data_IF_311716972917
#
_entry.id   IF_311716972917
#
_cell.length_a   1.000
_cell.length_b   1.000
_cell.length_c   1.000
_cell.angle_alpha   90.00
_cell.angle_beta   90.00
_cell.angle_gamma   90.00
#
_symmetry.space_group_name_H-M   'P 1'
#
loop_
_entity.id
_entity.type
_entity.pdbx_description
1 polymer ?
#
# COMPACT_ATOMS: atom_id res chain seq x y z
N UNK A 1 8.59 -60.41 93.37
CA UNK A 1 8.88 -59.13 92.48
C UNK A 1 7.85 -58.45 91.39
N UNK A 2 7.43 -57.51 92.26
CA UNK A 2 6.46 -56.60 92.03
C UNK A 2 7.02 -55.43 90.76
N UNK A 3 6.28 -55.50 89.83
CA UNK A 3 6.48 -54.42 88.99
C UNK A 3 5.27 -53.44 89.23
N UNK A 4 5.40 -52.03 89.62
CA UNK A 4 4.10 -51.20 89.60
C UNK A 4 4.04 -50.54 88.48
N UNK A 5 2.68 -50.55 88.29
CA UNK A 5 2.22 -50.05 86.58
C UNK A 5 2.49 -48.23 86.64
N UNK A 6 2.59 -47.48 86.37
CA UNK A 6 2.63 -46.00 86.29
C UNK A 6 1.49 -45.93 85.22
N UNK A 7 0.21 -45.07 85.65
CA UNK A 7 -0.65 -44.82 84.81
C UNK A 7 -0.70 -43.55 84.50
N UNK A 8 0.05 -43.06 83.06
CA UNK A 8 -0.42 -41.50 82.58
C UNK A 8 -1.35 -41.18 82.14
N UNK A 9 -1.81 -40.43 82.55
CA UNK A 9 -2.82 -39.95 81.96
C UNK A 9 -2.65 -38.46 81.05
N UNK A 10 -2.91 -38.70 79.76
CA UNK A 10 -2.79 -37.74 78.98
C UNK A 10 -4.06 -36.63 78.57
N UNK A 11 -3.96 -35.38 79.10
CA UNK A 11 -4.68 -34.53 78.49
C UNK A 11 -4.80 -33.93 77.04
N UNK A 12 -5.74 -34.42 76.35
CA UNK A 12 -5.59 -34.06 74.70
C UNK A 12 -6.45 -32.73 75.16
N UNK A 13 -5.91 -31.62 74.35
CA UNK A 13 -6.82 -30.15 74.62
C UNK A 13 -6.96 -29.88 73.27
N UNK A 14 -7.62 -30.05 72.72
CA UNK A 14 -8.51 -29.81 71.27
C UNK A 14 -8.93 -28.27 71.30
N UNK A 15 -8.08 -27.83 70.36
CA UNK A 15 -7.89 -26.69 69.68
C UNK A 15 -8.36 -26.69 68.72
N UNK A 16 -9.63 -25.68 68.51
CA UNK A 16 -10.24 -25.59 67.38
C UNK A 16 -10.07 -24.46 66.69
N UNK A 17 -9.36 -24.27 65.79
CA UNK A 17 -9.16 -23.12 64.50
C UNK A 17 -10.07 -23.07 63.78
N UNK A 18 -10.64 -21.85 64.42
CA UNK A 18 -12.09 -21.55 62.68
C UNK A 18 -11.20 -20.57 62.15
N UNK A 19 -10.70 -20.76 60.97
CA UNK A 19 -9.95 -20.71 60.09
C UNK A 19 -11.52 -19.91 59.07
N UNK A 20 -11.20 -18.73 59.66
CA UNK A 20 -12.26 -17.69 58.56
C UNK A 20 -12.16 -17.45 57.10
N UNK A 21 -12.09 -18.62 56.34
CA UNK A 21 -12.03 -17.99 54.60
C UNK A 21 -13.00 -16.56 54.50
N UNK A 22 -12.54 -15.24 54.47
CA UNK A 22 -13.11 -14.04 53.95
C UNK A 22 -12.99 -14.38 52.44
N UNK A 23 -13.57 -14.59 51.59
CA UNK A 23 -14.08 -14.59 50.02
C UNK A 23 -14.15 -13.00 49.81
N UNK A 24 -12.65 -12.13 49.83
CA UNK A 24 -13.12 -11.18 49.03
C UNK A 24 -13.50 -11.48 47.24
N UNK A 25 -14.37 -11.13 47.43
CA UNK A 25 -14.73 -10.91 45.86
C UNK A 25 -14.54 -9.75 45.90
N UNK A 26 -13.15 -9.83 44.80
CA UNK A 26 -13.49 -8.12 44.05
C UNK A 26 -14.35 -7.83 42.60
N UNK A 27 -15.35 -6.51 42.97
CA UNK A 27 -15.83 -6.15 41.98
C UNK A 27 -15.57 -6.38 40.49
N UNK A 28 -15.71 -7.20 40.05
CA UNK A 28 -15.64 -7.32 38.57
C UNK A 28 -16.15 -5.79 37.86
N UNK A 29 -15.27 -5.24 37.41
CA UNK A 29 -15.16 -3.88 36.64
C UNK A 29 -15.89 -4.46 35.32
N UNK A 30 -17.47 -3.63 35.44
CA UNK A 30 -18.18 -3.97 34.36
C UNK A 30 -17.43 -3.00 33.09
N UNK A 31 -16.74 -3.79 32.31
CA UNK A 31 -16.27 -3.07 31.10
C UNK A 31 -17.50 -2.14 30.40
N UNK A 32 -17.20 -1.26 30.76
CA UNK A 32 -18.41 -0.09 29.87
C UNK A 32 -18.19 -0.42 28.59
N UNK A 33 -19.16 -1.00 27.82
CA UNK A 33 -19.19 -1.34 26.69
C UNK A 33 -19.60 0.03 25.58
N UNK A 34 -18.96 0.05 24.56
CA UNK A 34 -18.88 1.00 23.80
C UNK A 34 -20.42 1.33 23.05
N UNK A 35 -20.92 2.43 22.50
CA UNK A 35 -21.51 2.20 22.20
C UNK A 35 -21.94 1.62 20.36
N UNK A 36 -22.28 1.26 20.02
CA UNK A 36 -22.38 0.92 18.70
C UNK A 36 -21.82 2.03 17.53
N UNK A 37 -21.07 1.63 16.65
CA UNK A 37 -20.79 2.81 16.16
C UNK A 37 -21.36 3.45 15.12
N UNK A 38 -21.46 4.38 14.27
CA UNK A 38 -22.07 5.85 14.14
C UNK A 38 -21.88 4.94 12.46
N UNK A 39 -23.19 5.47 11.81
CA UNK A 39 -22.80 5.17 10.21
C UNK A 39 -21.81 5.98 9.36
N UNK A 40 -21.55 7.14 10.05
CA UNK A 40 -20.10 8.29 9.73
C UNK A 40 -18.90 7.24 10.24
N UNK A 41 -19.04 6.55 11.30
CA UNK A 41 -17.57 6.55 12.28
C UNK A 41 -17.52 4.92 11.42
N UNK A 42 -18.09 4.49 10.76
CA UNK A 42 -18.09 3.04 10.09
C UNK A 42 -17.45 3.83 8.16
N UNK A 43 -18.67 4.33 8.24
CA UNK A 43 -17.56 4.71 6.45
C UNK A 43 -16.09 5.57 6.68
N UNK A 44 -15.60 6.24 7.94
CA UNK A 44 -14.56 6.61 7.83
C UNK A 44 -13.42 5.40 8.65
N UNK A 45 -13.94 4.65 9.24
CA UNK A 45 -13.14 3.20 9.49
C UNK A 45 -13.05 2.90 8.05
N UNK A 46 -14.01 2.10 7.56
CA UNK A 46 -13.87 1.44 6.09
C UNK A 46 -13.19 2.77 4.63
N UNK A 47 -13.07 3.66 5.12
CA UNK A 47 -12.31 4.99 3.94
C UNK A 47 -10.39 4.26 5.03
N UNK A 48 -10.48 4.61 5.84
CA UNK A 48 -9.15 4.02 6.38
C UNK A 48 -8.83 3.09 6.21
N UNK A 49 -9.52 1.48 6.18
CA UNK A 49 -9.08 0.62 5.62
C UNK A 49 -8.21 -0.12 4.26
N UNK A 50 -9.30 1.17 3.46
CA UNK A 50 -9.19 1.44 1.78
C UNK A 50 -8.00 1.86 1.74
N UNK A 51 -7.57 3.04 2.35
CA UNK A 51 -6.26 3.68 2.19
C UNK A 51 -5.47 2.72 2.91
N UNK A 52 -5.25 1.96 3.71
CA UNK A 52 -4.21 1.38 4.34
C UNK A 52 -3.96 -0.01 3.49
N UNK A 53 -4.75 -0.51 2.78
CA UNK A 53 -4.76 -1.50 1.69
C UNK A 53 -4.33 -1.19 0.41
N UNK A 54 -4.71 -0.17 0.50
CA UNK A 54 -4.14 0.66 -1.66
C UNK A 54 -2.82 1.37 -1.23
N UNK A 55 -2.09 1.57 0.16
CA UNK A 55 -0.94 1.79 0.10
C UNK A 55 0.15 1.02 0.50
N UNK A 56 -0.88 -0.51 0.85
CA UNK A 56 0.24 -1.77 0.81
C UNK A 56 0.36 -2.22 -0.94
N UNK A 57 -0.47 -2.40 -1.51
CA UNK A 57 -0.71 -2.47 -2.71
C UNK A 57 0.78 -1.88 -3.77
N UNK A 58 0.25 -0.51 -3.61
CA UNK A 58 0.98 0.41 -4.49
C UNK A 58 2.50 0.36 -3.51
N UNK A 59 3.15 -0.31 -2.58
CA UNK A 59 4.48 -0.31 -2.08
C UNK A 59 4.88 -1.63 -2.46
N UNK A 60 3.82 -3.08 -2.68
CA UNK A 60 4.36 -4.40 -3.66
C UNK A 60 4.01 -4.71 -4.79
N UNK A 61 3.49 -3.82 -5.35
CA UNK A 61 3.11 -4.51 -6.96
C UNK A 61 4.05 -3.63 -7.82
N UNK A 62 5.35 -2.68 -7.14
CA UNK A 62 5.99 -1.86 -8.29
C UNK A 62 5.65 -0.76 -8.92
N UNK A 63 4.39 -0.27 -8.12
CA UNK A 63 4.26 0.90 -8.78
C UNK A 63 5.50 2.40 -8.42
N UNK A 64 6.19 2.40 -7.51
CA UNK A 64 7.13 3.02 -7.65
C UNK A 64 8.36 2.90 -8.33
N UNK A 65 8.54 1.73 -8.93
CA UNK A 65 9.67 1.46 -9.80
C UNK A 65 10.00 2.21 -11.20
N UNK A 66 8.62 2.43 -11.34
CA UNK A 66 8.50 3.18 -13.08
C UNK A 66 7.80 4.23 -12.57
N UNK A 67 6.62 4.70 -11.61
CA UNK A 67 6.09 5.79 -11.49
C UNK A 67 6.97 7.03 -10.40
N UNK A 68 8.15 6.72 -9.95
CA UNK A 68 8.96 7.23 -9.22
C UNK A 68 10.23 7.66 -10.12
N UNK A 69 10.52 9.18 -10.15
CA UNK A 69 11.88 9.20 -10.96
C UNK A 69 12.85 8.40 -10.03
N UNK A 70 13.86 7.58 -10.27
CA UNK A 70 14.86 7.22 -10.23
C UNK A 70 16.27 8.50 -9.84
N UNK A 71 16.91 7.91 -9.00
CA UNK A 71 18.57 8.75 -8.22
C UNK A 71 19.12 7.71 -7.77
N UNK A 72 20.73 8.37 -7.98
CA UNK A 72 21.24 7.91 -7.49
C UNK A 72 21.75 8.08 -5.75
N UNK A 73 21.57 6.60 -5.39
CA UNK A 73 21.58 6.59 -4.04
C UNK A 73 22.81 6.45 -3.27
N UNK A 74 23.56 6.10 -2.03
CA UNK A 74 24.55 5.66 -1.29
C UNK A 74 24.75 4.13 -1.81
N UNK A 75 23.74 3.56 -2.03
CA UNK A 75 23.84 2.25 -2.84
C UNK A 75 23.71 2.01 -3.72
N UNK A 76 23.24 2.45 -4.82
CA UNK A 76 23.28 2.76 -6.37
C UNK A 76 21.95 3.47 -6.58
N UNK A 77 21.33 3.50 -8.19
CA UNK A 77 20.21 3.39 -8.07
C UNK A 77 18.91 3.03 -7.31
N UNK A 78 18.12 4.39 -6.93
CA UNK A 78 16.74 4.13 -6.30
C UNK A 78 15.76 5.04 -6.41
N UNK A 79 14.43 4.61 -6.14
CA UNK A 79 13.56 5.95 -6.56
C UNK A 79 13.54 7.05 -5.59
N UNK A 80 13.66 8.26 -6.06
CA UNK A 80 14.01 9.21 -4.96
C UNK A 80 12.11 9.77 -4.81
N UNK A 81 12.17 9.30 -3.70
CA UNK A 81 10.83 9.46 -2.64
C UNK A 81 10.00 11.20 -2.76
N UNK A 82 11.26 12.03 -2.73
CA UNK A 82 10.49 13.30 -2.65
C UNK A 82 9.91 13.74 -3.89
N UNK A 83 10.11 12.70 -4.68
CA UNK A 83 8.95 12.84 -6.11
C UNK A 83 7.97 11.44 -6.51
N UNK A 84 7.81 10.73 -5.35
CA UNK A 84 7.24 9.42 -5.27
C UNK A 84 5.74 10.08 -5.69
N UNK A 85 5.54 8.53 -7.21
CA UNK A 85 4.55 8.84 -8.10
C UNK A 85 4.28 9.94 -9.20
N UNK A 86 5.34 10.60 -9.10
CA UNK A 86 4.92 11.99 -9.97
C UNK A 86 5.22 11.30 -11.26
N UNK A 87 6.02 10.17 -12.13
CA UNK A 87 6.03 9.71 -13.33
C UNK A 87 7.44 10.54 -13.85
N UNK A 88 7.18 10.70 -15.08
CA UNK A 88 8.72 11.05 -15.95
C UNK A 88 8.68 12.79 -15.35
N UNK A 89 9.82 13.16 -15.03
CA UNK A 89 10.08 15.00 -14.92
C UNK A 89 9.97 15.38 -16.06
N UNK A 90 9.02 16.40 -15.68
CA UNK A 90 9.25 17.30 -17.14
C UNK A 90 10.29 18.34 -18.00
N UNK A 91 11.00 18.05 -16.44
CA UNK A 91 12.68 18.58 -16.66
C UNK A 91 13.33 17.77 -17.37
N UNK A 92 13.48 16.45 -17.53
CA UNK A 92 14.02 15.56 -18.38
C UNK A 92 13.66 16.00 -19.49
N UNK A 93 14.82 15.98 -20.46
CA UNK A 93 14.22 16.06 -21.39
C UNK A 93 15.59 15.00 -22.49
N UNK A 94 15.22 13.93 -22.45
CA UNK A 94 15.69 13.01 -23.72
C UNK A 94 16.19 12.78 -24.54
N UNK A 95 17.46 12.81 -24.75
CA UNK A 95 17.61 13.11 -26.41
C UNK A 95 17.10 11.56 -26.76
N UNK A 96 17.01 11.17 -28.69
CA UNK A 96 16.66 10.03 -29.09
C UNK A 96 16.84 8.84 -28.57
N UNK A 97 16.39 8.00 -28.07
CA UNK A 97 16.34 6.54 -27.82
C UNK A 97 17.52 5.85 -28.56
N UNK A 98 18.43 4.69 -28.34
CA UNK A 98 19.11 4.24 -29.14
C UNK A 98 18.60 3.53 -29.81
N UNK A 99 19.21 2.99 -31.05
CA UNK A 99 19.06 2.29 -32.27
C UNK A 99 19.02 0.71 -31.42
N UNK A 100 18.22 0.05 -31.13
CA UNK A 100 18.29 -1.46 -30.79
C UNK A 100 18.82 -2.27 -31.77
N UNK A 101 19.88 -2.89 -31.91
CA UNK A 101 20.00 -3.91 -33.14
C UNK A 101 19.54 -4.81 -33.80
N UNK A 102 19.34 -5.91 -34.27
CA UNK A 102 18.61 -6.79 -34.95
C UNK A 102 18.80 -7.93 -33.90
N UNK A 103 19.27 -7.93 -32.97
CA UNK A 103 19.58 -9.10 -31.33
C UNK A 103 18.28 -9.14 -30.60
N UNK A 104 17.76 -9.71 -29.31
CA UNK A 104 17.11 -10.10 -28.68
C UNK A 104 16.82 -9.06 -27.82
N UNK A 105 16.99 -8.14 -27.87
CA UNK A 105 16.74 -7.23 -26.70
C UNK A 105 15.78 -5.61 -27.63
N UNK A 106 14.35 -5.76 -27.39
CA UNK A 106 12.93 -5.73 -27.91
C UNK A 106 12.90 -3.70 -27.04
N UNK A 107 13.71 -3.54 -26.08
CA UNK A 107 13.62 -2.36 -25.75
C UNK A 107 14.35 -1.83 -24.55
N UNK A 108 14.11 -0.51 -24.67
CA UNK A 108 15.72 0.11 -23.28
C UNK A 108 14.99 1.20 -22.45
N UNK A 109 15.61 1.67 -21.26
CA UNK A 109 15.13 2.39 -20.37
C UNK A 109 15.57 3.41 -20.09
N UNK A 110 15.32 4.72 -19.50
CA UNK A 110 16.00 6.02 -19.15
C UNK A 110 16.58 5.69 -17.86
N UNK A 111 17.37 5.97 -17.90
CA UNK A 111 18.39 5.96 -16.35
C UNK A 111 17.33 6.73 -14.68
N UNK A 112 16.45 7.71 -15.03
CA UNK A 112 15.18 7.81 -14.32
C UNK A 112 14.16 6.26 -14.28
N UNK A 113 14.73 5.75 -14.79
CA UNK A 113 13.60 4.56 -14.85
C UNK A 113 11.83 4.97 -14.92
N UNK A 114 12.01 5.55 -16.20
CA UNK A 114 10.07 6.46 -15.98
C UNK A 114 9.85 6.87 -17.60
N UNK A 115 10.68 6.94 -18.55
CA UNK A 115 10.27 6.17 -20.27
C UNK A 115 11.38 5.24 -20.65
N UNK A 116 10.83 4.80 -21.53
CA UNK A 116 10.96 3.31 -22.33
C UNK A 116 10.67 3.50 -23.95
N UNK A 117 11.70 2.77 -24.86
CA UNK A 117 11.48 2.95 -25.69
C UNK A 117 11.72 1.63 -26.29
N UNK A 118 10.87 1.58 -27.32
CA UNK A 118 10.62 0.23 -28.23
C UNK A 118 9.87 0.04 -29.25
N UNK A 119 9.59 -0.97 -29.49
CA UNK A 119 8.60 -0.89 -30.97
C UNK A 119 7.33 -0.61 -31.04
N UNK A 120 6.64 -0.35 -30.15
CA UNK A 120 5.71 0.99 -29.29
C UNK A 120 6.09 2.43 -29.92
N UNK A 121 7.61 3.17 -29.85
CA UNK A 121 7.80 3.99 -29.86
C UNK A 121 8.38 4.48 -28.55
N UNK A 122 8.26 5.51 -27.57
CA UNK A 122 8.65 5.83 -26.30
C UNK A 122 7.05 6.37 -25.59
N UNK A 123 7.21 5.86 -24.33
CA UNK A 123 6.57 5.78 -23.44
C UNK A 123 7.12 6.42 -22.04
N UNK A 124 6.27 7.23 -21.55
CA UNK A 124 6.66 7.98 -20.43
C UNK A 124 5.79 7.71 -19.20
N UNK A 125 6.09 7.99 -18.12
CA UNK A 125 5.04 7.32 -17.15
C UNK A 125 4.57 8.33 -16.24
N UNK A 126 3.11 7.95 -16.01
CA UNK A 126 1.99 9.06 -15.79
C UNK A 126 2.52 9.51 -14.62
N UNK A 127 1.85 10.92 -13.98
CA UNK A 127 1.95 11.69 -13.09
C UNK A 127 0.27 10.86 -12.09
N UNK A 128 0.95 10.01 -11.16
CA UNK A 128 -0.62 9.35 -10.30
C UNK A 128 -0.51 9.97 -9.10
N UNK A 129 -0.24 11.11 -8.59
CA UNK A 129 -0.28 12.24 -7.58
C UNK A 129 -1.75 12.69 -8.27
N UNK A 130 -2.03 13.21 -6.84
CA UNK A 130 -3.72 13.55 -6.85
C UNK A 130 -3.49 14.94 -7.01
N UNK A 131 -2.55 15.70 -8.22
CA UNK A 131 -2.48 16.97 -9.00
C UNK A 131 -3.51 16.95 -9.80
N UNK A 132 -4.10 18.43 -9.65
CA UNK A 132 -5.45 18.27 -10.43
C UNK A 132 -5.39 18.47 -11.35
N UNK A 133 -4.29 19.18 -12.62
CA UNK A 133 -3.84 19.49 -13.71
C UNK A 133 -3.00 18.77 -14.57
N UNK A 134 -1.98 17.27 -13.65
CA UNK A 134 -1.00 16.74 -14.37
C UNK A 134 -1.29 15.31 -13.89
N UNK A 135 -1.92 15.63 -12.96
CA UNK A 135 -2.07 13.99 -12.51
C UNK A 135 -3.34 13.36 -12.28
N UNK A 136 -3.88 12.49 -11.06
CA UNK A 136 -5.52 11.99 -11.01
C UNK A 136 -6.07 12.75 -10.24
N UNK A 137 -5.97 14.35 -9.75
CA UNK A 137 -6.74 14.90 -9.11
C UNK A 137 -8.07 15.41 -9.34
N UNK A 138 -8.55 15.40 -11.23
CA UNK A 138 -9.90 14.99 -11.62
C UNK A 138 -10.46 13.75 -11.47
N UNK A 139 -9.94 13.05 -11.64
CA UNK A 139 -10.19 11.48 -11.58
C UNK A 139 -11.34 10.95 -10.70
N UNK A 140 -12.14 10.36 -11.01
CA UNK A 140 -13.69 9.14 -10.23
C UNK A 140 -12.85 7.95 -10.29
N UNK A 141 -13.06 7.27 -9.34
CA UNK A 141 -13.07 5.74 -9.07
C UNK A 141 -13.07 4.89 -10.01
N UNK A 142 -14.21 5.32 -10.08
CA UNK A 142 -14.63 4.72 -11.91
C UNK A 142 -14.09 5.10 -12.98
N UNK A 143 -13.33 5.96 -13.21
CA UNK A 143 -12.50 6.20 -14.02
C UNK A 143 -11.16 5.47 -14.20
N UNK A 144 -10.55 5.73 -12.76
CA UNK A 144 -9.58 5.08 -12.90
C UNK A 144 -9.59 3.74 -12.66
N UNK A 145 -10.73 2.76 -12.04
CA UNK A 145 -10.81 1.32 -12.49
C UNK A 145 -10.93 0.95 -13.80
N UNK A 146 -12.00 1.74 -14.49
CA UNK A 146 -12.10 1.54 -15.96
C UNK A 146 -10.63 1.75 -16.80
N UNK A 147 -9.78 2.91 -16.29
CA UNK A 147 -8.61 2.37 -17.20
C UNK A 147 -7.70 1.29 -17.37
N UNK A 148 -7.74 0.88 -15.83
CA UNK A 148 -7.03 -0.10 -15.48
C UNK A 148 -7.59 -1.78 -16.10
N UNK A 149 -8.93 -1.71 -16.41
CA UNK A 149 -10.04 -2.54 -17.02
C UNK A 149 -9.65 -2.71 -18.11
N UNK A 150 -9.41 -1.88 -18.67
CA UNK A 150 -9.78 -1.55 -20.13
C UNK A 150 -7.69 -1.30 -21.15
N UNK A 151 -7.21 -0.83 -20.40
CA UNK A 151 -5.70 -0.53 -20.65
C UNK A 151 -5.76 1.03 -21.61
N UNK A 152 -6.43 1.55 -20.87
CA UNK A 152 -7.05 2.86 -22.05
C UNK A 152 -6.76 3.42 -20.96
N UNK A 153 -5.85 5.19 -21.43
CA UNK A 153 -6.48 6.32 -20.83
C UNK A 153 -7.78 7.02 -20.41
N UNK A 154 -7.92 7.47 -19.44
CA UNK A 154 -9.58 7.76 -19.18
C UNK A 154 -10.43 6.40 -19.60
N UNK A 155 -9.78 5.38 -19.36
CA UNK A 155 -10.71 4.29 -19.96
C UNK A 155 -11.25 3.77 -21.27
N UNK A 156 -11.17 5.34 -21.68
CA UNK A 156 -11.50 5.39 -23.68
C UNK A 156 -10.71 5.70 -24.73
N UNK A 157 -9.57 6.66 -24.11
CA UNK A 157 -9.14 7.28 -25.19
C UNK A 157 -7.67 6.00 -25.42
N UNK A 158 -6.45 7.03 -25.94
CA UNK A 158 -5.07 5.74 -26.49
C UNK A 158 -4.70 4.98 -25.43
N UNK A 159 -4.25 3.70 -25.70
CA UNK A 159 -3.82 2.87 -25.15
C UNK A 159 -2.55 2.99 -24.35
N UNK A 160 -2.53 2.46 -23.40
CA UNK A 160 -1.27 1.91 -22.14
C UNK A 160 -0.43 1.67 -22.72
N UNK A 161 0.22 2.16 -23.09
CA UNK A 161 2.00 1.91 -24.04
C UNK A 161 2.43 0.99 -22.66
N UNK A 162 3.55 -0.30 -23.36
CA UNK A 162 4.15 -1.14 -22.50
C UNK A 162 5.60 -0.03 -21.53
N UNK A 163 5.85 -0.56 -21.02
CA UNK A 163 6.20 -1.67 -19.95
C UNK A 163 5.06 -1.57 -19.11
N UNK A 164 4.03 -0.83 -18.87
CA UNK A 164 3.12 -0.66 -18.17
C UNK A 164 2.25 -1.93 -17.64
N UNK A 165 2.41 -2.80 -16.68
CA UNK A 165 1.38 -4.31 -16.90
C UNK A 165 0.09 -4.08 -16.76
N UNK A 166 -0.50 -3.30 -17.37
CA UNK A 166 -1.72 -3.02 -17.10
C UNK A 166 -2.88 -4.70 -17.07
N UNK A 167 -2.59 -5.32 -17.93
CA UNK A 167 -2.67 -6.36 -18.41
C UNK A 167 -3.18 -7.50 -17.01
N UNK A 168 -2.01 -7.43 -16.32
CA UNK A 168 -1.92 -8.13 -14.88
C UNK A 168 -2.90 -6.98 -13.79
N UNK A 169 -2.47 -6.05 -13.72
CA UNK A 169 -3.41 -5.00 -12.78
C UNK A 169 -4.99 -5.49 -13.16
N UNK A 170 -5.81 -5.79 -14.30
CA UNK A 170 -6.79 -5.85 -15.13
C UNK A 170 -7.19 -6.91 -13.64
N UNK A 171 -6.51 -7.76 -13.46
CA UNK A 171 -6.87 -9.18 -12.73
C UNK A 171 -7.24 -8.90 -11.07
N UNK A 172 -6.88 -7.77 -10.73
CA UNK A 172 -7.39 -7.14 -9.23
C UNK A 172 -8.41 -7.33 -9.20
N UNK A 173 -8.92 -7.47 -7.63
CA UNK A 173 -10.59 -7.10 -7.76
C UNK A 173 -11.01 -5.83 -7.62
N UNK A 174 -12.28 -5.38 -7.93
CA UNK A 174 -12.73 -4.07 -8.01
C UNK A 174 -12.19 -3.35 -6.21
N UNK A 175 -12.33 -4.11 -5.28
CA UNK A 175 -12.21 -3.25 -3.97
C UNK A 175 -10.54 -3.10 -3.71
N UNK A 176 -9.66 -3.82 -4.10
CA UNK A 176 -8.11 -3.34 -4.72
C UNK A 176 -7.56 -2.32 -5.27
N UNK A 177 -8.90 -2.22 -6.66
CA UNK A 177 -8.03 -1.19 -7.61
C UNK A 177 -8.72 -0.27 -6.84
N UNK A 178 -9.91 0.02 -6.08
CA UNK A 178 -10.86 0.91 -5.43
C UNK A 178 -9.76 1.66 -4.70
N UNK A 179 -8.88 0.63 -3.70
CA UNK A 179 -7.91 0.90 -2.65
C UNK A 179 -6.93 1.38 -2.84
N UNK A 180 -6.42 1.04 -4.34
CA UNK A 180 -5.07 1.81 -4.61
C UNK A 180 -5.86 3.22 -5.32
N UNK A 181 -6.43 3.31 -5.79
CA UNK A 181 -7.35 4.88 -5.84
C UNK A 181 -7.21 5.63 -4.71
N UNK A 182 -8.08 5.10 -4.09
CA UNK A 182 -8.13 5.54 -2.46
C UNK A 182 -6.67 6.25 -1.82
N UNK A 183 -5.96 5.48 -1.95
CA UNK A 183 -4.55 6.15 -1.16
C UNK A 183 -3.79 7.07 -2.27
N UNK A 184 -4.08 6.84 -3.65
CA UNK A 184 -3.72 8.00 -4.20
C UNK A 184 -4.38 9.24 -4.32
N UNK A 185 -5.17 9.08 -3.63
CA UNK A 185 -5.83 10.24 -3.61
C UNK A 185 -4.94 10.85 -2.22
N UNK A 186 -4.60 10.11 -1.21
CA UNK A 186 -4.12 11.03 0.16
C UNK A 186 -2.63 11.31 -0.20
N UNK A 187 -1.66 11.27 -0.69
CA UNK A 187 -0.85 10.96 -1.22
C UNK A 187 -0.53 12.58 -1.50
N UNK A 188 0.85 13.47 -1.26
CA UNK A 188 1.09 14.95 -1.82
C UNK A 188 0.76 14.68 -2.94
N UNK A 189 0.22 16.09 -3.44
CA UNK A 189 0.16 16.29 -4.97
C UNK A 189 1.55 17.13 -5.20
N UNK A 190 1.83 16.66 -6.81
CA UNK A 190 3.11 17.06 -7.33
C UNK A 190 2.94 17.44 -8.71
N UNK A 191 3.07 18.98 -9.04
CA UNK A 191 2.76 19.16 -10.43
C UNK A 191 4.28 18.88 -10.91
N UNK A 192 3.70 18.54 -12.81
CA UNK A 192 4.58 17.67 -13.12
C UNK A 192 3.75 17.02 -14.73
N UNK A 193 3.98 17.94 -15.42
CA UNK A 193 3.48 17.73 -17.00
C UNK A 193 3.98 16.97 -17.92
N UNK A 194 3.73 15.20 -17.52
CA UNK A 194 4.62 14.61 -18.34
C UNK A 194 4.48 14.32 -19.89
N UNK A 195 5.52 14.67 -20.74
CA UNK A 195 5.37 13.88 -22.07
C UNK A 195 3.94 12.94 -22.58
N UNK A 196 3.41 13.64 -23.56
CA UNK A 196 3.00 12.49 -24.79
C UNK A 196 3.62 11.96 -25.02
N UNK A 197 3.60 10.67 -25.59
CA UNK A 197 4.27 9.34 -26.20
C UNK A 197 4.54 9.55 -27.29
N UNK A 198 5.89 9.28 -27.65
CA UNK A 198 6.19 9.18 -29.11
C UNK A 198 5.80 8.37 -30.05
N UNK A 199 5.44 8.71 -31.11
CA UNK A 199 5.59 7.26 -32.11
C UNK A 199 6.38 6.30 -32.41
N UNK A 200 6.49 4.98 -33.27
CA UNK A 200 7.46 4.82 -33.65
C UNK A 200 8.21 5.54 -34.90
N UNK A 201 9.45 5.40 -35.00
CA UNK A 201 9.97 5.96 -36.26
C UNK A 201 9.35 5.60 -37.22
N UNK A 202 8.65 6.19 -38.40
CA UNK A 202 8.77 6.12 -39.64
C UNK A 202 9.18 5.11 -40.43
N UNK A 203 8.71 3.87 -40.68
CA UNK A 203 9.51 2.97 -41.40
C UNK A 203 10.07 2.90 -42.40
#
# INVERSE_FOLDING_TARGET
>A
MSLKQKTFTTFVATFAVALALSLSVAPMAAKKMRPDPSPAELQAELQTKRVARGKYIVSTAGCHDCHTPWTMGPKGPEPDMTRALSGHPESDKLPPPPKLGDGPWVWTAAGTNTAFAGPWGVSYTANLTPDKLTGLGIWTEDTFVKTIRTGRHWGVSRPILPPMPWSVYRNMTDEDLKSVFAYLRTIKPIHNQVPEPLPPPAS
#
